data_IF_521823043743
#
_entry.id   IF_521823043743
#
_cell.length_a   1.000
_cell.length_b   1.000
_cell.length_c   1.000
_cell.angle_alpha   90.00
_cell.angle_beta   90.00
_cell.angle_gamma   90.00
#
_symmetry.space_group_name_H-M   'P 1'
#
loop_
_entity.id
_entity.type
_entity.pdbx_description
1 polymer ?
#
# COMPACT_ATOMS: atom_id res chain seq x y z
N UNK A 1 -14.86 -30.00 23.47
CA UNK A 1 -14.46 -29.23 22.41
C UNK A 1 -15.15 -28.08 23.39
N UNK A 2 -14.24 -26.85 23.12
CA UNK A 2 -14.65 -25.65 23.60
C UNK A 2 -15.45 -25.15 22.81
N UNK A 3 -16.66 -24.97 22.91
CA UNK A 3 -17.85 -23.57 22.07
C UNK A 3 -16.55 -22.77 21.08
N UNK A 4 -17.28 -22.71 19.78
CA UNK A 4 -16.58 -22.09 19.06
C UNK A 4 -16.93 -20.49 19.19
N UNK A 5 -18.04 -19.71 19.71
CA UNK A 5 -18.12 -18.58 20.55
C UNK A 5 -17.20 -18.06 21.70
N UNK A 6 -17.04 -18.93 22.96
CA UNK A 6 -16.04 -19.22 23.42
C UNK A 6 -14.72 -19.05 23.38
N UNK A 7 -14.31 -19.65 22.41
CA UNK A 7 -12.65 -19.73 21.88
C UNK A 7 -12.76 -18.40 21.38
N UNK A 8 -13.44 -17.63 20.81
CA UNK A 8 -13.37 -16.78 20.02
C UNK A 8 -13.49 -15.59 20.91
N UNK A 9 -14.01 -15.55 21.95
CA UNK A 9 -14.22 -14.79 23.42
C UNK A 9 -13.13 -14.22 23.85
N UNK A 10 -11.95 -15.52 23.64
CA UNK A 10 -11.09 -15.70 24.40
C UNK A 10 -9.70 -15.22 23.85
N UNK A 11 -10.22 -15.05 22.58
CA UNK A 11 -8.87 -14.43 21.19
C UNK A 11 -8.96 -13.31 21.20
N UNK A 12 -10.14 -12.79 21.10
CA UNK A 12 -10.42 -11.43 21.37
C UNK A 12 -10.19 -10.36 22.69
N UNK A 13 -10.37 -11.28 23.67
CA UNK A 13 -9.76 -10.75 25.36
C UNK A 13 -8.16 -10.69 25.30
N UNK A 14 -7.54 -12.01 24.85
CA UNK A 14 -6.29 -11.81 25.07
C UNK A 14 -5.60 -10.73 23.84
N UNK A 15 -6.68 -10.09 22.87
CA UNK A 15 -6.07 -9.10 21.88
C UNK A 15 -5.91 -7.81 22.48
N UNK A 16 -6.62 -7.85 24.02
CA UNK A 16 -6.90 -6.72 24.69
C UNK A 16 -5.76 -6.50 25.30
N UNK A 17 -5.41 -7.50 25.58
CA UNK A 17 -3.92 -7.41 26.60
C UNK A 17 -2.89 -7.01 25.65
N UNK A 18 -2.28 -5.76 26.14
CA UNK A 18 -0.98 -5.04 24.96
C UNK A 18 0.37 -5.20 26.13
N UNK A 19 0.32 -5.72 27.24
CA UNK A 19 1.27 -6.30 28.42
C UNK A 19 2.45 -6.63 27.62
N UNK A 20 2.22 -7.52 26.32
CA UNK A 20 3.30 -8.64 25.42
C UNK A 20 3.74 -7.72 23.98
N UNK A 21 3.34 -5.96 23.65
CA UNK A 21 3.18 -5.53 22.77
C UNK A 21 4.85 -4.85 22.51
N UNK A 22 5.79 -5.54 21.91
CA UNK A 22 7.20 -5.04 21.34
C UNK A 22 7.00 -3.11 21.09
N UNK A 23 5.46 -3.33 20.23
CA UNK A 23 5.75 -1.99 19.42
C UNK A 23 4.07 -1.56 18.91
N UNK A 24 4.25 -0.21 19.25
CA UNK A 24 2.46 0.53 18.54
C UNK A 24 2.39 -0.11 17.32
N UNK A 25 3.01 -0.81 16.39
CA UNK A 25 2.87 -1.56 15.27
C UNK A 25 2.41 -3.12 15.55
N UNK A 26 2.21 -3.24 16.37
CA UNK A 26 2.40 -4.92 16.76
C UNK A 26 0.49 -4.99 17.11
N UNK A 27 0.08 -5.36 15.96
CA UNK A 27 -1.77 -5.53 16.33
C UNK A 27 -2.05 -6.86 15.86
N UNK A 28 -2.68 -7.38 16.93
CA UNK A 28 -3.18 -8.72 16.97
C UNK A 28 -4.81 -8.31 16.09
N UNK A 29 -4.88 -9.80 15.25
CA UNK A 29 -5.71 -9.89 14.46
C UNK A 29 -7.60 -10.01 14.81
N UNK A 30 -8.31 -9.24 15.02
CA UNK A 30 -9.64 -9.61 15.53
C UNK A 30 -10.44 -10.50 14.79
N UNK A 31 -10.91 -11.08 15.36
CA UNK A 31 -11.53 -12.76 14.98
C UNK A 31 -12.35 -12.90 14.03
N UNK A 32 -13.51 -11.26 13.71
CA UNK A 32 -13.81 -10.96 12.65
C UNK A 32 -12.92 -10.77 11.70
N UNK A 33 -11.77 -10.29 11.42
CA UNK A 33 -10.64 -10.35 10.41
C UNK A 33 -10.51 -11.74 10.21
N UNK A 34 -9.87 -12.31 10.82
CA UNK A 34 -9.49 -14.01 10.62
C UNK A 34 -10.61 -14.52 9.91
N UNK A 35 -11.83 -14.60 10.39
CA UNK A 35 -12.57 -15.04 9.39
C UNK A 35 -12.94 -14.77 8.31
N UNK A 36 -13.05 -13.43 7.92
CA UNK A 36 -13.35 -12.64 6.84
C UNK A 36 -12.23 -13.29 5.70
N UNK A 37 -11.04 -13.13 6.37
CA UNK A 37 -9.43 -13.55 5.61
C UNK A 37 -9.60 -15.48 4.79
N UNK A 38 -10.34 -15.92 6.14
CA UNK A 38 -9.97 -17.37 6.00
C UNK A 38 -11.29 -17.47 4.56
N UNK A 39 -12.50 -17.06 4.87
CA UNK A 39 -13.70 -17.21 4.08
C UNK A 39 -13.49 -16.68 2.58
N UNK A 40 -12.32 -16.02 2.43
CA UNK A 40 -12.29 -15.55 1.10
C UNK A 40 -11.17 -16.49 0.04
N UNK A 41 -10.52 -17.77 0.97
CA UNK A 41 -9.91 -18.59 0.34
C UNK A 41 -11.26 -19.58 -0.61
N UNK A 42 -10.94 -20.03 -1.87
CA UNK A 42 -11.75 -20.60 -2.51
C UNK A 42 -12.10 -22.01 -1.29
N UNK A 43 -13.38 -22.37 -1.43
CA UNK A 43 -13.88 -23.51 -0.78
C UNK A 43 -13.29 -24.71 -1.25
N UNK A 44 -12.85 -25.06 -2.44
CA UNK A 44 -12.25 -26.26 -3.13
C UNK A 44 -10.88 -26.53 -2.63
N UNK A 45 -9.80 -25.48 -2.17
CA UNK A 45 -9.09 -25.92 -1.55
C UNK A 45 -8.81 -26.27 -0.23
N UNK A 46 -10.13 -26.53 0.37
CA UNK A 46 -10.07 -26.81 1.91
C UNK A 46 -10.48 -28.63 1.44
N UNK A 47 -10.67 -29.40 0.31
CA UNK A 47 -11.69 -30.38 0.16
C UNK A 47 -9.94 -31.63 -0.27
N UNK A 48 -8.81 -30.75 -0.19
CA UNK A 48 -7.64 -31.37 -0.31
C UNK A 48 -7.24 -31.56 1.74
N UNK A 49 -7.46 -32.79 1.95
CA UNK A 49 -6.79 -33.14 3.74
C UNK A 49 -5.25 -33.05 3.93
N UNK A 50 -4.25 -32.68 3.01
CA UNK A 50 -3.11 -32.83 3.09
C UNK A 50 -2.69 -31.53 3.01
N UNK A 51 -3.07 -30.99 2.83
CA UNK A 51 -2.17 -29.28 3.30
C UNK A 51 -1.51 -28.98 4.36
N UNK A 52 -0.71 -28.23 3.86
CA UNK A 52 0.17 -27.32 4.62
C UNK A 52 -0.01 -25.99 4.93
N UNK A 53 -0.61 -25.51 6.37
CA UNK A 53 -0.78 -23.80 5.87
C UNK A 53 0.47 -23.30 7.32
N UNK A 54 0.93 -22.10 6.45
CA UNK A 54 1.35 -21.49 7.52
C UNK A 54 1.38 -20.49 8.23
N UNK A 55 1.30 -19.66 9.87
CA UNK A 55 0.82 -18.88 9.85
C UNK A 55 2.80 -18.52 10.72
N UNK A 56 3.23 -17.29 9.63
CA UNK A 56 4.26 -17.45 9.69
C UNK A 56 4.70 -15.86 11.43
N UNK A 57 4.14 -15.83 11.56
CA UNK A 57 3.96 -14.33 12.52
C UNK A 57 2.27 -14.47 13.62
N UNK A 58 2.15 -15.85 14.04
CA UNK A 58 1.23 -15.90 14.82
C UNK A 58 0.57 -16.07 15.99
N UNK A 59 1.20 -14.57 16.07
CA UNK A 59 1.28 -14.22 18.16
C UNK A 59 0.31 -15.20 18.59
N UNK A 60 -0.66 -15.16 19.59
CA UNK A 60 -1.38 -15.98 20.34
C UNK A 60 -1.69 -17.20 19.21
N UNK A 61 -1.99 -17.04 18.45
CA UNK A 61 -2.39 -17.81 17.38
C UNK A 61 -4.07 -18.09 16.74
N UNK A 62 -4.17 -16.61 16.73
CA UNK A 62 -6.06 -16.08 15.91
C UNK A 62 -6.43 -16.42 14.80
N UNK A 63 -5.40 -16.75 13.66
CA UNK A 63 -5.78 -17.33 12.73
C UNK A 63 -6.03 -19.14 13.03
N UNK A 64 -5.04 -19.80 13.68
CA UNK A 64 -5.27 -21.50 14.23
C UNK A 64 -6.51 -21.61 14.48
N UNK A 65 -7.09 -20.40 15.61
CA UNK A 65 -8.76 -20.64 16.18
C UNK A 65 -9.56 -20.82 15.57
N UNK A 66 -9.33 -20.54 14.33
CA UNK A 66 -10.27 -20.12 13.05
C UNK A 66 -10.59 -21.50 11.88
N UNK A 67 -9.32 -21.63 11.85
CA UNK A 67 -8.41 -22.83 10.79
C UNK A 67 -8.48 -24.05 10.76
N UNK A 68 -8.44 -24.20 12.07
CA UNK A 68 -8.93 -25.69 12.96
C UNK A 68 -10.77 -25.87 12.25
N UNK A 69 -11.36 -25.58 11.85
CA UNK A 69 -12.83 -25.55 11.66
C UNK A 69 -12.39 -25.75 10.13
N UNK A 70 -11.58 -25.64 8.97
CA UNK A 70 -11.51 -25.74 7.92
C UNK A 70 -10.72 -27.23 7.21
N UNK A 71 -9.39 -26.98 8.02
CA UNK A 71 -8.53 -28.36 7.80
C UNK A 71 -8.35 -28.60 9.52
N UNK A 72 -7.11 -29.82 10.00
CA UNK A 72 -6.93 -30.42 10.97
C UNK A 72 -5.58 -29.87 11.55
N UNK A 73 -5.74 -29.51 12.89
CA UNK A 73 -4.70 -28.86 13.43
C UNK A 73 -2.95 -29.22 13.12
N UNK A 74 -3.08 -30.39 12.73
CA UNK A 74 -1.40 -30.84 12.25
C UNK A 74 -1.04 -30.15 11.06
N UNK A 75 -2.35 -29.79 10.29
CA UNK A 75 -1.52 -29.29 9.39
C UNK A 75 -1.18 -28.00 8.89
N UNK A 76 -1.43 -27.26 9.96
CA UNK A 76 -1.28 -25.45 10.83
C UNK A 76 0.01 -25.40 11.45
N UNK A 77 1.15 -25.08 10.80
CA UNK A 77 2.54 -24.44 10.82
C UNK A 77 2.42 -23.21 11.58
N UNK A 78 2.88 -23.27 13.05
CA UNK A 78 2.88 -21.82 13.29
C UNK A 78 4.07 -21.38 13.89
N UNK A 79 4.62 -20.43 13.86
CA UNK A 79 5.70 -19.29 13.60
C UNK A 79 5.65 -17.77 14.21
N UNK A 80 6.47 -17.46 15.61
CA UNK A 80 6.42 -16.14 15.83
C UNK A 80 7.88 -16.48 16.49
N UNK A 81 8.38 -15.01 16.63
CA UNK A 81 9.64 -14.38 16.89
C UNK A 81 9.48 -14.30 18.48
N UNK A 82 8.33 -13.51 18.93
CA UNK A 82 7.84 -13.38 20.21
C UNK A 82 7.56 -15.07 20.78
N UNK A 83 8.56 -15.35 21.69
CA UNK A 83 7.96 -16.40 22.79
C UNK A 83 6.70 -16.73 23.50
N UNK A 84 6.41 -15.66 24.30
CA UNK A 84 5.62 -15.22 25.42
C UNK A 84 4.26 -15.61 24.30
N UNK A 85 4.13 -14.75 23.09
CA UNK A 85 2.54 -15.21 22.25
C UNK A 85 2.85 -16.19 21.35
N UNK A 86 3.62 -17.03 21.48
CA UNK A 86 3.65 -18.95 21.14
C UNK A 86 3.10 -19.77 22.08
N UNK A 87 4.06 -19.42 23.42
CA UNK A 87 3.33 -19.87 24.98
C UNK A 87 1.65 -19.97 25.07
N UNK A 88 1.29 -18.84 24.65
CA UNK A 88 -0.76 -18.25 24.62
C UNK A 88 -1.04 -19.13 23.56
N UNK A 89 -0.40 -19.42 22.48
CA UNK A 89 -0.91 -20.01 21.62
C UNK A 89 -0.85 -21.86 21.38
N UNK A 90 0.57 -22.03 22.17
CA UNK A 90 0.36 -23.71 22.81
C UNK A 90 -0.90 -24.56 23.16
N UNK A 91 -1.01 -23.03 24.85
CA UNK A 91 -1.70 -23.53 26.08
C UNK A 91 -3.00 -23.69 25.23
N UNK A 92 -3.49 -23.00 24.33
CA UNK A 92 -4.98 -22.70 23.93
C UNK A 92 -5.26 -23.78 22.48
N UNK A 93 -4.39 -23.89 22.01
CA UNK A 93 -4.51 -24.85 20.81
C UNK A 93 -4.02 -25.90 20.56
N UNK A 94 -2.99 -26.08 21.28
CA UNK A 94 -1.98 -27.36 21.11
C UNK A 94 -1.63 -28.08 20.00
N UNK A 95 -0.98 -26.87 19.04
CA UNK A 95 -0.20 -27.62 18.08
C UNK A 95 0.73 -28.44 17.64
N UNK A 96 0.60 -29.10 16.70
CA UNK A 96 1.39 -30.33 16.44
C UNK A 96 3.38 -29.42 16.12
N UNK A 97 2.54 -28.51 15.16
CA UNK A 97 4.08 -27.76 14.61
C UNK A 97 4.57 -26.39 15.25
N UNK A 98 4.48 -26.09 15.86
CA UNK A 98 5.10 -24.61 16.21
C UNK A 98 6.98 -23.97 16.66
N UNK A 99 7.28 -23.29 16.29
CA UNK A 99 8.40 -22.89 16.14
C UNK A 99 8.61 -21.50 16.27
N UNK A 100 9.78 -20.89 17.02
CA UNK A 100 10.60 -19.54 17.51
C UNK A 100 11.36 -19.71 16.41
N UNK A 101 11.21 -18.91 15.54
CA UNK A 101 12.37 -18.63 14.28
C UNK A 101 12.29 -17.03 13.34
N UNK A 102 13.16 -16.50 13.23
CA UNK A 102 12.99 -15.46 12.13
C UNK A 102 12.15 -15.92 11.05
N UNK A 103 11.25 -15.40 10.71
CA UNK A 103 10.72 -16.17 9.49
C UNK A 103 11.36 -16.18 8.01
N UNK A 104 12.33 -15.36 8.05
CA UNK A 104 13.27 -15.27 7.02
C UNK A 104 14.36 -16.20 6.54
N UNK A 105 14.00 -16.97 7.79
CA UNK A 105 14.96 -18.34 7.74
C UNK A 105 14.02 -19.51 7.47
N UNK A 106 13.05 -19.86 7.01
CA UNK A 106 11.98 -20.63 6.73
C UNK A 106 12.55 -20.97 5.04
N UNK A 107 12.30 -22.23 4.79
CA UNK A 107 12.19 -22.45 3.58
C UNK A 107 11.33 -23.52 3.14
N UNK A 108 10.93 -24.13 4.23
CA UNK A 108 9.98 -25.21 3.73
C UNK A 108 8.86 -24.72 2.98
N UNK A 109 7.84 -25.67 2.17
CA UNK A 109 7.05 -25.45 0.74
C UNK A 109 5.71 -25.56 1.69
N UNK A 110 4.65 -24.67 1.51
CA UNK A 110 3.11 -25.14 1.86
C UNK A 110 2.01 -24.37 0.69
N UNK A 111 1.04 -24.90 1.09
CA UNK A 111 -0.22 -24.44 0.09
C UNK A 111 -0.98 -23.77 0.22
N UNK A 112 -0.63 -22.99 1.73
CA UNK A 112 -1.59 -21.61 2.08
C UNK A 112 -0.45 -20.74 2.84
N UNK A 113 -0.10 -19.67 3.08
CA UNK A 113 0.96 -18.55 4.03
C UNK A 113 -0.44 -17.64 4.41
N UNK A 114 -0.76 -17.68 5.64
CA UNK A 114 -2.24 -16.95 6.29
C UNK A 114 -1.45 -16.17 7.23
N UNK A 115 -1.90 -14.72 6.92
CA UNK A 115 -0.82 -13.55 7.93
C UNK A 115 -1.07 -12.38 8.31
N UNK A 116 -1.53 -11.55 9.15
CA UNK A 116 -1.12 -10.12 9.47
C UNK A 116 0.22 -9.97 10.04
N UNK A 117 1.10 -9.46 8.95
CA UNK A 117 2.52 -9.48 9.19
C UNK A 117 2.91 -8.37 9.93
N UNK A 118 4.35 -7.74 10.64
CA UNK A 118 4.47 -6.61 11.29
C UNK A 118 4.60 -5.48 10.39
N UNK A 119 4.50 -4.19 10.57
CA UNK A 119 4.22 -3.62 9.17
C UNK A 119 5.71 -2.80 9.12
N UNK A 120 6.33 -2.47 10.36
CA UNK A 120 7.82 -2.05 10.27
C UNK A 120 8.44 -2.56 10.98
N UNK A 121 10.15 -2.54 10.48
CA UNK A 121 10.82 -3.55 11.33
C UNK A 121 11.78 -2.74 12.67
N UNK A 122 10.78 -1.62 13.14
CA UNK A 122 11.36 -1.10 14.55
C UNK A 122 13.25 -0.53 14.03
N UNK A 123 13.28 0.58 13.69
CA UNK A 123 15.00 1.56 13.60
C UNK A 123 14.71 1.82 11.94
N UNK A 124 15.74 2.61 11.88
CA UNK A 124 15.89 3.72 10.95
C UNK A 124 16.22 3.24 9.50
N UNK A 125 15.25 3.17 8.53
CA UNK A 125 15.03 2.78 7.20
C UNK A 125 14.04 1.81 6.86
N UNK A 126 13.11 2.50 6.34
CA UNK A 126 12.05 2.43 5.65
C UNK A 126 11.66 1.23 4.67
N UNK A 127 12.12 0.35 4.81
CA UNK A 127 11.86 -1.09 4.14
C UNK A 127 10.79 -1.55 5.00
N UNK A 128 9.37 -1.46 3.88
CA UNK A 128 8.26 -1.93 4.61
C UNK A 128 8.58 -3.67 4.99
N UNK A 129 7.90 -4.04 6.63
CA UNK A 129 8.69 -5.11 6.70
C UNK A 129 7.55 -5.97 6.45
N UNK A 130 6.12 -5.89 5.79
CA UNK A 130 5.21 -6.33 5.40
C UNK A 130 5.62 -6.75 4.08
N UNK A 131 6.16 -6.11 2.90
CA UNK A 131 6.55 -6.00 1.94
C UNK A 131 7.85 -7.42 1.83
N UNK A 132 8.66 -7.13 2.54
CA UNK A 132 9.67 -8.44 2.82
C UNK A 132 8.58 -9.65 2.94
N UNK A 133 7.81 -9.83 3.94
CA UNK A 133 7.09 -11.22 4.43
C UNK A 133 6.25 -11.51 3.02
N UNK A 134 5.77 -10.48 2.38
CA UNK A 134 5.20 -10.98 0.75
C UNK A 134 5.90 -11.43 0.34
N UNK A 135 6.96 -10.89 0.30
CA UNK A 135 8.50 -11.96 -1.26
C UNK A 135 8.85 -12.48 -0.74
N UNK A 136 9.33 -13.16 0.77
CA UNK A 136 9.74 -14.07 0.56
C UNK A 136 8.37 -15.19 0.77
N UNK A 137 7.16 -15.16 1.42
CA UNK A 137 6.00 -16.09 1.30
C UNK A 137 5.54 -16.35 -0.05
N UNK A 138 5.91 -15.74 -1.38
CA UNK A 138 5.67 -16.34 -2.73
C UNK A 138 6.65 -17.07 -2.86
N UNK A 139 8.15 -17.16 -2.18
CA UNK A 139 8.99 -18.11 -2.45
C UNK A 139 8.43 -19.48 -1.86
N UNK A 140 8.15 -19.33 -0.66
CA UNK A 140 7.83 -20.49 -0.05
C UNK A 140 6.53 -21.39 -0.32
N UNK A 141 5.75 -20.30 -0.93
CA UNK A 141 4.54 -21.15 -1.88
C UNK A 141 5.06 -22.66 -2.39
N UNK A 142 4.40 -23.23 -2.75
CA UNK A 142 3.79 -24.22 -3.60
C UNK A 142 2.88 -23.66 -5.25
N UNK A 143 3.31 -24.45 -6.30
CA UNK A 143 2.28 -24.10 -7.16
C UNK A 143 0.86 -24.10 -6.96
N UNK A 144 0.13 -23.15 -7.36
CA UNK A 144 -1.34 -23.02 -7.17
C UNK A 144 -1.33 -22.80 -5.79
N UNK A 145 -0.38 -22.34 -4.90
CA UNK A 145 -0.73 -22.23 -3.39
C UNK A 145 -1.27 -21.01 -3.31
N UNK A 146 -1.60 -20.60 -2.17
CA UNK A 146 -2.57 -19.37 -1.58
C UNK A 146 -1.60 -18.69 -0.77
N UNK A 147 -1.22 -17.14 -0.65
CA UNK A 147 -1.40 -16.16 0.14
C UNK A 147 -2.42 -15.09 0.43
N UNK A 148 -2.31 -15.08 1.57
CA UNK A 148 -3.91 -14.46 2.12
C UNK A 148 -2.99 -13.58 3.32
N UNK A 149 -2.91 -12.36 3.17
CA UNK A 149 -2.50 -11.55 4.07
C UNK A 149 -3.23 -10.58 4.27
N UNK A 150 -3.22 -9.51 5.42
CA UNK A 150 -3.66 -8.30 5.75
C UNK A 150 -2.21 -7.51 5.89
N UNK A 151 -2.40 -6.47 4.92
CA UNK A 151 -1.11 -5.23 5.24
C UNK A 151 -1.21 -3.82 4.54
N UNK A 152 -1.17 -3.05 5.32
CA UNK A 152 -0.93 -1.67 4.81
C UNK A 152 -1.10 -1.21 3.16
N UNK A 153 -1.36 -0.61 2.18
CA UNK A 153 -1.11 -0.65 0.71
C UNK A 153 -0.27 -0.37 -0.01
N UNK A 154 0.63 0.12 0.84
CA UNK A 154 1.95 0.66 0.20
C UNK A 154 2.38 0.02 -0.96
N UNK A 155 2.33 -1.33 -0.80
CA UNK A 155 3.01 -2.47 -2.12
C UNK A 155 1.94 -2.35 -3.18
N UNK A 156 1.08 -1.48 -3.16
CA UNK A 156 0.26 -1.06 -4.43
C UNK A 156 0.90 -0.11 -5.31
N UNK A 157 1.33 1.22 -4.68
CA UNK A 157 1.77 2.45 -5.26
C UNK A 157 2.68 2.31 -6.13
N UNK A 158 2.59 3.02 -7.13
CA UNK A 158 3.71 2.96 -8.07
C UNK A 158 4.74 3.54 -7.07
N UNK A 159 6.11 2.57 -7.45
CA UNK A 159 7.19 3.23 -7.22
C UNK A 159 8.28 2.47 -8.05
N UNK A 160 9.58 3.22 -8.41
CA UNK A 160 10.27 2.85 -9.59
C UNK A 160 11.07 1.34 -8.90
N UNK A 161 11.21 1.58 -7.42
CA UNK A 161 11.47 0.07 -6.73
C UNK A 161 11.08 -1.02 -6.10
N UNK A 162 9.45 -0.37 -6.40
CA UNK A 162 8.44 -1.67 -6.31
C UNK A 162 8.38 -3.19 -6.82
N UNK A 163 9.48 -3.66 -5.99
CA UNK A 163 9.78 -4.84 -6.30
C UNK A 163 8.40 -5.80 -5.73
N UNK A 164 7.90 -5.69 -4.86
CA UNK A 164 6.79 -6.57 -4.33
C UNK A 164 5.42 -6.55 -5.23
N UNK A 165 4.97 -5.34 -5.88
CA UNK A 165 3.88 -5.19 -6.74
C UNK A 165 4.36 -6.49 -7.95
N UNK A 166 5.57 -6.05 -8.53
CA UNK A 166 6.25 -6.80 -9.62
C UNK A 166 6.23 -8.36 -9.44
N UNK A 167 6.58 -9.01 -8.43
CA UNK A 167 7.33 -9.97 -7.71
C UNK A 167 5.55 -10.83 -8.04
N UNK A 168 4.58 -10.00 -7.16
CA UNK A 168 3.47 -10.80 -7.32
C UNK A 168 2.07 -11.03 -8.73
N UNK A 169 2.48 -9.63 -9.80
CA UNK A 169 1.73 -10.03 -11.18
C UNK A 169 2.42 -10.94 -11.86
N UNK A 170 4.27 -10.90 -11.60
CA UNK A 170 4.54 -11.77 -12.34
C UNK A 170 4.74 -13.42 -12.24
N UNK A 171 4.48 -13.68 -10.58
CA UNK A 171 4.22 -15.37 -10.20
C UNK A 171 2.51 -15.95 -10.53
N UNK A 172 2.15 -14.94 -9.89
CA UNK A 172 0.59 -15.20 -9.91
C UNK A 172 -0.68 -14.18 -10.21
N UNK A 173 -1.74 -14.35 -9.72
CA UNK A 173 -2.67 -13.76 -9.93
C UNK A 173 -3.72 -13.63 -8.50
N UNK A 174 -4.37 -12.49 -8.35
CA UNK A 174 -5.03 -11.99 -7.52
C UNK A 174 -6.68 -12.98 -7.39
N UNK A 175 -7.13 -13.56 -6.51
CA UNK A 175 -8.43 -14.11 -6.34
C UNK A 175 -9.30 -12.96 -5.92
N UNK A 176 -8.75 -12.11 -4.30
CA UNK A 176 -9.32 -11.10 -3.81
C UNK A 176 -9.16 -10.39 -3.32
N UNK A 177 -8.86 -8.56 -3.73
CA UNK A 177 -8.91 -7.70 -2.95
C UNK A 177 -9.22 -6.98 -2.05
N UNK A 178 -9.82 -6.47 -0.52
CA UNK A 178 -10.42 -5.99 -0.05
C UNK A 178 -10.14 -4.52 0.57
N UNK A 179 -10.22 -3.79 -0.33
CA UNK A 179 -9.72 -2.46 0.41
C UNK A 179 -10.45 -1.80 1.53
N UNK A 180 -12.23 -2.83 2.77
CA UNK A 180 -12.88 -1.98 3.39
C UNK A 180 -12.03 -2.91 4.90
N UNK A 181 -10.79 -3.33 4.47
CA UNK A 181 -9.82 -3.74 5.84
C UNK A 181 -9.57 -2.71 6.51
N UNK A 182 -9.72 -1.31 6.51
CA UNK A 182 -9.80 -0.24 7.90
C UNK A 182 -10.81 -0.40 8.72
N UNK A 183 -11.62 -1.42 8.30
CA UNK A 183 -13.18 -1.57 9.82
C UNK A 183 -12.54 -2.29 10.79
N UNK A 184 -11.83 -2.96 10.23
CA UNK A 184 -10.77 -4.03 11.67
C UNK A 184 -9.96 -3.34 12.38
N UNK A 185 -9.45 -2.32 12.29
CA UNK A 185 -8.05 -1.30 12.52
C UNK A 185 -8.77 -0.07 13.09
N UNK A 186 -9.81 0.43 13.41
CA UNK A 186 -10.45 2.23 12.95
C UNK A 186 -9.31 3.18 14.13
N UNK A 187 -8.30 2.56 14.84
CA UNK A 187 -7.66 3.68 15.56
C UNK A 187 -6.10 3.62 14.68
N UNK A 188 -5.67 2.71 13.98
CA UNK A 188 -4.69 2.55 13.04
C UNK A 188 -4.61 3.81 12.09
N UNK A 189 -3.58 4.51 12.09
CA UNK A 189 -3.84 5.99 10.73
C UNK A 189 -3.37 5.31 9.38
N UNK A 190 -2.97 4.08 9.41
CA UNK A 190 -3.09 3.48 7.27
C UNK A 190 -4.20 2.98 7.39
N UNK A 191 -4.06 3.02 5.97
CA UNK A 191 -5.08 2.27 5.00
C UNK A 191 -4.86 0.88 5.13
N UNK A 192 -5.50 -0.39 4.91
CA UNK A 192 -5.21 -1.78 4.74
C UNK A 192 -5.86 -2.36 3.75
N UNK A 193 -5.21 -3.27 3.02
CA UNK A 193 -5.89 -4.12 2.17
C UNK A 193 -5.91 -5.16 2.38
N UNK A 194 -6.99 -6.26 2.82
CA UNK A 194 -6.64 -7.84 2.63
C UNK A 194 -6.61 -8.46 1.05
N UNK A 195 -5.70 -9.13 0.62
CA UNK A 195 -5.28 -9.78 -0.48
C UNK A 195 -5.66 -11.71 -0.24
N UNK A 196 -6.47 -12.02 -1.26
CA UNK A 196 -5.56 -13.45 -1.44
C UNK A 196 -5.21 -14.04 -2.96
N UNK A 197 -4.12 -14.38 -3.12
CA UNK A 197 -3.48 -14.33 -4.48
C UNK A 197 -3.07 -15.51 -4.09
N UNK A 198 -3.00 -16.34 -5.72
CA UNK A 198 -2.56 -17.42 -5.99
C UNK A 198 -1.03 -17.49 -6.80
N UNK A 199 0.15 -18.70 -6.62
CA UNK A 199 1.06 -19.00 -7.28
C UNK A 199 0.85 -19.63 -8.60
N UNK A 200 1.37 -19.12 -9.63
CA UNK A 200 1.53 -19.99 -11.11
C UNK A 200 0.38 -20.11 -11.60
N UNK A 201 -0.70 -19.03 -11.60
CA UNK A 201 -2.22 -19.24 -11.56
C UNK A 201 -1.99 -17.97 -12.17
N UNK A 202 -2.11 -17.73 -13.70
CA UNK A 202 -2.89 -16.56 -14.23
C UNK A 202 -4.22 -16.02 -14.91
N UNK A 203 -5.22 -16.26 -13.52
CA UNK A 203 -6.60 -15.94 -13.94
C UNK A 203 -6.35 -14.21 -13.79
N UNK A 204 -7.24 -13.77 -15.19
CA UNK A 204 -7.61 -12.30 -14.78
C UNK A 204 -8.45 -11.80 -14.12
N UNK A 205 -9.60 -12.91 -13.67
CA UNK A 205 -10.63 -11.97 -12.84
C UNK A 205 -10.10 -12.20 -11.17
N UNK A 206 -10.28 -10.95 -10.87
CA UNK A 206 -9.80 -10.60 -9.46
C UNK A 206 -11.35 -9.86 -8.64
N UNK A 207 -11.71 -10.84 -7.73
CA UNK A 207 -12.96 -10.55 -6.85
C UNK A 207 -12.48 -8.88 -5.97
N UNK A 208 -13.10 -7.71 -6.01
CA UNK A 208 -12.90 -6.00 -5.15
C UNK A 208 -13.87 -6.03 -4.52
N UNK A 209 -13.96 -5.91 -3.45
CA UNK A 209 -14.48 -4.66 -2.63
C UNK A 209 -13.63 -3.50 -2.11
N UNK A 210 -14.59 -2.57 -2.63
CA UNK A 210 -14.18 -1.33 -2.74
C UNK A 210 -14.67 -0.95 -1.66
N UNK A 211 -14.04 0.35 -0.73
CA UNK A 211 -14.22 1.20 0.37
C UNK A 211 -13.83 2.29 0.51
N UNK A 212 -12.98 3.03 -0.79
CA UNK A 212 -12.60 3.97 -0.96
C UNK A 212 -13.24 5.50 -2.00
N UNK A 213 -14.11 6.30 -1.78
CA UNK A 213 -14.81 6.97 -2.26
C UNK A 213 -16.16 6.43 -2.72
N UNK A 214 -16.22 5.51 -3.10
CA UNK A 214 -17.42 4.63 -3.59
C UNK A 214 -17.22 2.98 -3.47
N UNK A 215 -18.44 2.75 -2.15
CA UNK A 215 -18.60 1.27 -1.96
C UNK A 215 -19.10 0.71 -2.60
N UNK A 216 -18.47 -0.53 -3.27
CA UNK A 216 -19.14 -1.34 -4.19
C UNK A 216 -18.03 -2.61 -4.05
N UNK A 217 -18.82 -3.69 -4.95
CA UNK A 217 -18.29 -5.12 -5.40
C UNK A 217 -17.67 -4.64 -6.85
N UNK A 218 -16.47 -5.28 -7.35
CA UNK A 218 -16.34 -5.50 -8.70
C UNK A 218 -15.82 -6.76 -9.29
N UNK A 219 -15.78 -7.41 -10.41
CA UNK A 219 -14.50 -8.33 -10.61
C UNK A 219 -13.71 -7.47 -12.01
N UNK A 220 -13.06 -7.46 -12.10
CA UNK A 220 -11.66 -6.82 -12.81
C UNK A 220 -11.06 -7.52 -13.02
N UNK A 221 -10.11 -7.78 -14.22
CA UNK A 221 -9.03 -7.78 -14.87
C UNK A 221 -8.00 -7.20 -14.67
N UNK A 222 -7.03 -7.82 -13.87
CA UNK A 222 -5.67 -7.36 -13.62
C UNK A 222 -4.80 -7.35 -14.51
N UNK A 223 -4.15 -6.19 -15.88
CA UNK A 223 -2.89 -6.75 -16.54
C UNK A 223 -1.66 -6.56 -15.48
N UNK A 224 -0.60 -7.75 -16.46
CA UNK A 224 0.68 -8.01 -15.30
C UNK A 224 1.43 -6.52 -15.28
N UNK A 225 1.14 -5.98 -16.52
CA UNK A 225 2.20 -4.72 -16.59
C UNK A 225 1.35 -3.39 -15.68
N UNK A 226 0.45 -3.33 -15.45
CA UNK A 226 -0.18 -2.52 -14.55
C UNK A 226 1.29 -1.84 -13.71
N UNK A 227 1.32 -0.61 -13.50
CA UNK A 227 2.04 -0.28 -12.45
C UNK A 227 2.13 -0.03 -11.37
N UNK A 228 0.44 0.24 -10.90
CA UNK A 228 0.37 0.81 -9.27
C UNK A 228 -1.53 -0.02 -9.51
N UNK A 229 -1.98 -0.29 -8.31
CA UNK A 229 -3.09 -0.60 -8.07
C UNK A 229 -4.00 0.33 -7.37
N UNK A 230 -4.97 1.13 -7.74
CA UNK A 230 -5.87 2.15 -7.71
C UNK A 230 -6.30 1.57 -6.17
N UNK A 231 -6.25 2.72 -5.42
CA UNK A 231 -7.69 2.34 -4.06
C UNK A 231 -9.22 2.42 -4.28
N UNK A 232 -9.62 2.58 -5.61
CA UNK A 232 -10.70 2.40 -6.32
C UNK A 232 -10.10 1.36 -7.52
N UNK A 233 -10.64 0.28 -6.89
CA UNK A 233 -10.76 -0.46 -8.54
C UNK A 233 -12.07 -1.05 -9.54
N UNK A 234 -11.74 -0.90 -10.55
CA UNK A 234 -12.75 -0.88 -11.41
C UNK A 234 -12.34 -1.09 -12.85
N UNK A 235 -12.91 -2.32 -13.40
CA UNK A 235 -12.56 -2.55 -15.31
C UNK A 235 -12.48 -0.72 -15.92
N UNK A 236 -13.10 0.35 -15.47
CA UNK A 236 -13.02 1.28 -16.19
C UNK A 236 -11.88 2.37 -15.81
N UNK A 237 -11.21 1.89 -14.58
CA UNK A 237 -10.32 2.78 -14.21
C UNK A 237 -9.26 2.19 -14.59
N UNK A 238 -9.18 0.88 -14.33
CA UNK A 238 -8.00 0.21 -15.06
C UNK A 238 -7.50 0.64 -16.19
N UNK A 239 -8.74 0.29 -17.21
CA UNK A 239 -8.86 1.24 -18.55
C UNK A 239 -8.11 2.60 -18.86
N UNK A 240 -8.69 2.91 -18.02
CA UNK A 240 -8.55 5.12 -18.00
C UNK A 240 -6.67 4.80 -17.64
N UNK A 241 -5.96 4.00 -16.53
CA UNK A 241 -5.21 4.32 -16.14
C UNK A 241 -3.61 3.18 -17.20
N UNK A 242 -4.07 2.27 -18.02
CA UNK A 242 -3.69 2.11 -19.06
C UNK A 242 -3.54 2.92 -20.06
N UNK A 243 -4.60 4.25 -20.26
CA UNK A 243 -4.59 4.60 -21.41
C UNK A 243 -3.94 5.72 -21.31
N UNK A 244 -3.52 6.26 -19.94
CA UNK A 244 -2.82 7.48 -19.17
C UNK A 244 -1.83 7.78 -18.98
N UNK A 245 -1.49 6.03 -19.12
CA UNK A 245 0.20 5.77 -18.16
C UNK A 245 1.05 5.55 -19.01
N UNK A 246 2.69 5.81 -19.36
CA UNK A 246 3.49 5.76 -20.71
C UNK A 246 4.85 4.77 -19.55
N UNK A 247 5.46 4.12 -20.36
CA UNK A 247 6.31 3.73 -19.91
C UNK A 247 7.42 4.76 -19.83
N UNK A 248 7.75 5.35 -20.06
CA UNK A 248 8.47 6.70 -20.42
C UNK A 248 8.03 8.06 -19.68
N UNK A 249 9.37 8.04 -19.00
CA UNK A 249 9.16 9.24 -18.08
C UNK A 249 8.99 10.99 -18.60
N UNK A 250 7.93 11.29 -17.71
CA UNK A 250 8.12 12.68 -18.56
C UNK A 250 8.89 13.31 -17.50
N UNK A 251 9.07 15.38 -17.71
CA UNK A 251 10.05 15.88 -17.39
C UNK A 251 9.52 16.24 -15.22
N UNK A 252 8.55 15.56 -14.91
CA UNK A 252 8.87 15.82 -13.56
C UNK A 252 9.83 14.96 -12.78
N UNK A 253 10.04 16.63 -11.57
CA UNK A 253 10.97 15.83 -10.68
C UNK A 253 10.84 16.29 -9.20
N UNK A 254 11.75 15.38 -8.66
CA UNK A 254 11.31 15.30 -7.13
C UNK A 254 12.98 15.15 -6.37
N UNK A 255 13.18 16.45 -5.82
CA UNK A 255 14.66 16.60 -5.10
C UNK A 255 14.61 16.22 -4.02
N UNK A 256 15.76 15.87 -3.43
CA UNK A 256 16.00 15.67 -2.24
C UNK A 256 17.89 15.84 -2.11
N UNK A 257 17.80 17.08 -2.28
CA UNK A 257 19.58 17.35 -2.49
C UNK A 257 19.77 18.85 -1.08
N UNK A 258 18.31 19.39 -1.13
CA UNK A 258 17.73 20.44 0.17
C UNK A 258 17.05 19.54 1.12
N UNK A 259 17.66 18.43 1.59
CA UNK A 259 16.51 18.06 2.29
C UNK A 259 16.58 18.38 3.79
N UNK A 260 15.19 18.82 4.18
CA UNK A 260 14.88 19.78 5.53
C UNK A 260 15.90 19.05 6.81
N UNK A 261 15.70 17.73 6.95
CA UNK A 261 16.32 16.85 8.15
C UNK A 261 18.24 16.47 8.34
N UNK A 262 18.54 15.99 6.88
CA UNK A 262 19.78 15.98 7.16
C UNK A 262 20.87 16.94 6.14
N UNK A 263 20.25 18.42 5.45
CA UNK A 263 20.87 19.37 5.07
C UNK A 263 20.81 20.68 5.75
N UNK A 264 20.45 20.62 7.34
CA UNK A 264 20.28 21.63 7.97
C UNK A 264 20.98 22.52 7.53
N UNK A 265 22.09 22.16 7.55
CA UNK A 265 23.37 23.83 7.84
C UNK A 265 22.74 24.70 6.22
N UNK A 266 22.32 24.00 5.11
CA UNK A 266 22.06 24.34 4.23
C UNK A 266 20.73 25.48 3.90
N UNK A 267 20.12 25.79 5.16
CA UNK A 267 18.32 25.88 5.59
C UNK A 267 17.96 26.58 6.33
N UNK A 268 17.70 27.98 6.32
CA UNK A 268 17.09 28.65 7.46
C UNK A 268 15.64 28.96 7.16
N UNK A 269 14.89 29.62 8.33
CA UNK A 269 13.47 30.01 7.98
C UNK A 269 13.23 31.24 8.39
N UNK A 270 14.28 32.25 8.28
CA UNK A 270 14.85 33.19 7.66
C UNK A 270 16.13 33.51 7.14
N UNK A 271 15.49 34.81 6.02
CA UNK A 271 16.53 34.92 4.73
C UNK A 271 17.36 35.98 5.83
N UNK A 272 18.76 35.60 5.17
CA UNK A 272 19.74 36.89 5.22
C UNK A 272 21.02 36.88 4.67
N UNK A 273 21.89 37.01 4.88
CA UNK A 273 23.24 37.36 3.62
C UNK A 273 24.10 36.07 3.02
N UNK A 274 23.64 35.49 4.23
CA UNK A 274 24.12 33.49 3.87
C UNK A 274 22.73 32.60 3.27
N UNK A 275 21.82 33.14 3.81
CA UNK A 275 20.57 32.26 3.43
C UNK A 275 19.98 33.17 2.40
N UNK A 276 19.84 32.99 1.15
CA UNK A 276 19.49 34.03 0.39
C UNK A 276 18.54 33.67 -0.49
N UNK A 277 18.55 32.41 -1.01
CA UNK A 277 17.58 31.43 -1.85
C UNK A 277 16.20 31.15 -1.50
N UNK A 278 15.18 31.85 -1.85
CA UNK A 278 13.82 31.26 -1.46
C UNK A 278 13.75 29.74 -1.69
N UNK A 279 13.34 28.85 -0.91
CA UNK A 279 13.18 27.44 -0.82
C UNK A 279 11.66 27.27 -0.30
N UNK A 280 11.12 26.99 -1.40
CA UNK A 280 9.74 26.22 -0.61
C UNK A 280 10.15 24.86 -0.35
N UNK A 281 9.29 24.36 1.29
CA UNK A 281 9.37 23.64 1.71
C UNK A 281 8.14 22.89 2.17
N UNK A 282 7.13 23.66 2.46
CA UNK A 282 5.59 22.93 1.59
C UNK A 282 4.59 24.34 1.41
N UNK A 283 3.42 24.00 1.18
CA UNK A 283 2.53 25.00 0.44
C UNK A 283 2.23 26.31 1.48
N UNK A 284 2.39 26.00 2.43
CA UNK A 284 3.09 27.10 3.79
C UNK A 284 3.69 27.42 4.28
N UNK A 285 5.11 26.48 3.84
CA UNK A 285 6.36 26.86 4.56
C UNK A 285 7.31 27.42 3.94
N UNK A 286 8.08 28.37 3.56
CA UNK A 286 8.85 28.87 2.71
C UNK A 286 9.75 28.78 3.67
N UNK A 287 11.50 28.69 3.07
CA UNK A 287 12.87 28.30 3.98
C UNK A 287 13.42 29.37 3.11
N UNK A 288 15.25 29.60 3.57
CA UNK A 288 15.76 30.34 2.36
C UNK A 288 17.51 29.29 2.74
N UNK A 289 18.02 29.22 1.66
CA UNK A 289 18.89 28.21 1.52
C UNK A 289 20.22 28.94 0.86
N UNK A 290 21.33 28.66 0.66
CA UNK A 290 22.77 29.04 0.61
C UNK A 290 23.06 28.75 -0.27
N UNK A 291 22.63 27.81 -1.03
CA UNK A 291 22.80 27.55 -2.34
C UNK A 291 21.60 27.81 -3.18
N UNK A 292 21.89 28.19 -4.72
CA UNK A 292 20.41 27.87 -5.75
C UNK A 292 20.94 26.72 -6.61
N UNK A 293 19.47 26.54 -7.13
CA UNK A 293 19.11 25.14 -7.38
C UNK A 293 19.47 25.29 -9.00
N UNK A 294 19.60 24.58 -10.31
CA UNK A 294 19.48 25.19 -11.75
C UNK A 294 18.07 25.33 -11.91
N UNK A 295 17.11 24.60 -11.22
CA UNK A 295 15.63 25.61 -11.52
C UNK A 295 15.09 26.89 -11.16
N UNK A 296 16.23 27.45 -10.46
CA UNK A 296 15.87 28.93 -9.46
C UNK A 296 15.26 29.52 -10.34
N UNK A 297 16.11 30.06 -11.67
CA UNK A 297 15.79 31.00 -12.97
C UNK A 297 14.68 30.51 -13.95
N UNK A 298 13.77 29.41 -13.12
CA UNK A 298 12.98 28.86 -13.95
C UNK A 298 11.17 29.14 -13.66
N UNK A 299 10.21 29.28 -14.32
CA UNK A 299 8.78 28.85 -13.83
C UNK A 299 8.47 27.99 -13.45
N UNK A 300 8.47 27.21 -12.29
CA UNK A 300 8.10 26.26 -11.86
C UNK A 300 6.52 25.99 -10.84
N UNK A 301 5.91 24.83 -11.75
CA UNK A 301 4.85 24.32 -11.20
C UNK A 301 5.15 23.46 -10.19
N UNK A 302 4.91 24.08 -8.87
CA UNK A 302 5.17 23.14 -7.69
C UNK A 302 3.79 22.30 -7.30
N UNK A 303 4.14 20.93 -7.22
CA UNK A 303 2.98 19.86 -6.74
C UNK A 303 3.44 19.36 -5.09
N UNK A 304 2.45 19.96 -3.97
CA UNK A 304 2.16 19.43 -2.71
C UNK A 304 2.60 17.96 -2.87
N UNK A 305 3.16 17.41 -1.81
CA UNK A 305 3.36 15.76 -1.17
C UNK A 305 2.14 15.70 -0.14
N UNK A 306 2.23 16.85 0.56
CA UNK A 306 0.72 16.72 1.66
C UNK A 306 -0.13 17.50 1.07
N UNK A 307 -1.61 17.43 2.08
CA UNK A 307 -2.96 18.09 1.77
C UNK A 307 -3.36 18.01 0.08
N UNK A 308 -3.92 18.66 -0.40
CA UNK A 308 -4.80 18.26 -1.17
C UNK A 308 -3.39 18.63 -2.32
N UNK A 309 -4.13 18.00 -3.30
CA UNK A 309 -3.24 18.41 -4.97
C UNK A 309 -3.85 19.33 -5.62
N UNK A 310 -3.18 20.69 -4.86
CA UNK A 310 -3.53 22.25 -5.57
C UNK A 310 -1.71 22.61 -6.39
N UNK A 311 -1.50 22.26 -7.64
CA UNK A 311 -0.84 22.71 -7.85
C UNK A 311 -0.67 24.36 -8.04
N UNK A 312 0.52 25.25 -8.05
CA UNK A 312 0.26 26.38 -8.10
C UNK A 312 2.30 26.62 -8.64
N UNK A 313 2.43 28.00 -9.19
CA UNK A 313 3.26 28.58 -10.09
C UNK A 313 4.18 29.35 -9.05
N UNK A 314 5.40 29.11 -8.87
CA UNK A 314 6.93 29.73 -8.41
C UNK A 314 7.78 30.14 -9.58
N UNK A 315 8.16 31.44 -9.34
CA UNK A 315 9.75 31.73 -9.81
C UNK A 315 10.57 32.27 -9.06
N UNK A 316 11.97 31.93 -9.27
CA UNK A 316 12.68 32.46 -8.19
C UNK A 316 13.35 31.62 -6.98
N UNK A 317 12.64 29.95 -6.82
CA UNK A 317 12.65 29.14 -5.62
C UNK A 317 13.84 28.01 -6.01
N UNK A 318 13.94 27.64 -5.26
CA UNK A 318 14.33 26.21 -4.45
C UNK A 318 13.49 25.46 -4.19
N UNK A 319 13.30 23.79 -4.31
CA UNK A 319 12.46 23.29 -3.75
C UNK A 319 13.20 22.50 -2.63
N UNK A 320 12.40 21.67 -1.39
CA UNK A 320 12.66 20.51 -0.84
C UNK A 320 12.07 19.58 -0.88
N UNK A 321 12.19 18.42 -0.29
CA UNK A 321 12.11 17.07 -0.52
C UNK A 321 10.46 16.87 -0.10
N UNK A 322 9.72 17.77 0.51
CA UNK A 322 8.41 18.37 0.56
C UNK A 322 7.36 18.40 -0.83
N UNK A 323 8.05 18.57 -1.52
CA UNK A 323 7.82 18.82 -2.93
C UNK A 323 7.96 18.30 -4.13
N UNK A 324 7.22 18.11 -4.97
CA UNK A 324 7.63 17.56 -6.82
C UNK A 324 7.25 18.99 -7.50
N UNK A 325 7.78 18.81 -8.55
CA UNK A 325 7.57 20.37 -9.66
C UNK A 325 7.76 19.66 -11.05
N UNK A 326 7.38 20.99 -11.92
CA UNK A 326 8.08 20.59 -13.43
C UNK A 326 8.48 22.10 -13.52
N UNK A 327 9.25 21.83 -14.75
CA UNK A 327 9.96 23.70 -14.51
C UNK A 327 9.54 24.04 -16.28
N UNK A 328 9.53 25.24 -16.75
CA UNK A 328 9.10 25.93 -17.53
C UNK A 328 10.64 26.83 -17.77
N UNK A 329 10.48 27.15 -18.84
CA UNK A 329 11.34 28.51 -19.19
C UNK A 329 10.41 30.04 -19.76
N UNK A 330 9.34 29.87 -19.66
CA UNK A 330 8.31 31.02 -19.40
C UNK A 330 6.86 30.67 -19.21
N UNK A 331 7.03 31.88 -18.09
CA UNK A 331 5.56 31.93 -17.23
C UNK A 331 4.09 31.55 -17.77
N UNK A 332 3.97 31.63 -19.32
CA UNK A 332 2.54 31.07 -19.63
C UNK A 332 2.78 29.18 -19.77
N UNK A 333 4.12 29.10 -20.23
CA UNK A 333 4.29 27.71 -20.20
C UNK A 333 4.12 26.70 -18.58
N UNK A 334 4.25 27.04 -17.91
CA UNK A 334 3.80 26.91 -16.57
C UNK A 334 2.63 27.24 -16.26
N UNK A 335 1.41 28.03 -16.94
CA UNK A 335 0.53 28.20 -16.42
C UNK A 335 -0.19 27.58 -16.91
N UNK A 336 -0.13 27.41 -18.12
CA UNK A 336 -0.79 26.44 -19.18
C UNK A 336 -0.65 25.35 -18.66
N UNK A 337 0.35 24.69 -18.31
CA UNK A 337 0.45 23.36 -17.33
C UNK A 337 -0.55 23.11 -16.31
N UNK A 338 -0.32 24.10 -15.31
CA UNK A 338 -0.88 23.76 -14.07
C UNK A 338 -2.15 24.13 -14.68
N UNK A 339 -3.57 24.67 -15.43
CA UNK A 339 -4.16 24.49 -16.09
C UNK A 339 -4.41 22.66 -16.47
N UNK A 340 -3.32 22.56 -17.25
CA UNK A 340 -3.55 21.00 -17.64
C UNK A 340 -3.85 20.00 -16.57
N UNK A 341 -2.77 20.05 -15.32
CA UNK A 341 -3.00 19.39 -14.15
C UNK A 341 -4.16 19.97 -13.56
N UNK A 342 -5.17 20.77 -13.68
CA UNK A 342 -6.33 20.67 -13.09
C UNK A 342 -7.72 19.51 -13.97
N UNK A 343 -6.91 18.95 -14.78
CA UNK A 343 -8.00 18.20 -15.59
C UNK A 343 -8.32 16.83 -14.70
N UNK A 344 -9.75 16.83 -14.54
CA UNK A 344 -10.69 16.08 -13.27
C UNK A 344 -9.84 14.24 -13.82
N UNK A 345 -9.44 14.44 -15.02
CA UNK A 345 -9.08 12.53 -14.72
C UNK A 345 -7.66 12.26 -14.39
N UNK A 346 -6.46 13.26 -14.40
CA UNK A 346 -5.34 13.47 -13.62
C UNK A 346 -5.56 13.98 -12.13
N UNK A 347 -6.65 14.61 -11.69
CA UNK A 347 -6.96 14.52 -9.89
C UNK A 347 -7.37 13.30 -9.70
N UNK A 348 -8.49 12.53 -10.23
CA UNK A 348 -9.17 10.75 -10.15
C UNK A 348 -7.75 10.39 -9.66
N UNK A 349 -6.62 10.51 -10.67
CA UNK A 349 -5.65 9.12 -10.83
C UNK A 349 -4.33 9.66 -9.21
N UNK A 350 -4.08 10.95 -9.30
CA UNK A 350 -3.82 11.49 -8.15
C UNK A 350 -4.39 10.74 -6.63
N UNK A 351 -5.82 11.04 -6.35
CA UNK A 351 -6.43 10.44 -5.41
C UNK A 351 -6.40 9.12 -5.05
N UNK A 352 -6.71 8.52 -6.60
CA UNK A 352 -6.94 6.70 -6.52
C UNK A 352 -5.74 6.14 -5.79
N UNK A 353 -4.31 6.75 -5.84
CA UNK A 353 -3.17 6.37 -5.79
C UNK A 353 -2.37 7.06 -4.04
N UNK A 354 -3.27 7.71 -3.31
CA UNK A 354 -3.55 8.18 -1.77
C UNK A 354 -3.31 6.96 -1.06
N UNK A 355 -2.60 6.20 -1.03
CA UNK A 355 -2.46 5.46 0.16
C UNK A 355 -1.66 5.19 1.51
N UNK A 356 -1.63 6.58 1.68
CA UNK A 356 -1.47 7.34 2.89
C UNK A 356 -2.27 8.75 3.05
N UNK A 357 -1.60 9.32 4.19
CA UNK A 357 -1.33 10.82 4.37
C UNK A 357 -0.92 11.59 3.50
N UNK A 358 -0.33 10.99 2.53
CA UNK A 358 0.57 11.69 1.54
C UNK A 358 0.08 11.61 0.14
N UNK A 359 -0.01 12.57 -1.00
CA UNK A 359 -0.30 12.18 -2.58
C UNK A 359 1.13 11.28 -3.16
N UNK A 360 0.82 10.79 -3.87
CA UNK A 360 1.70 9.73 -4.53
C UNK A 360 1.87 10.32 -5.98
N UNK A 361 2.98 11.39 -5.80
CA UNK A 361 2.88 12.14 -7.21
C UNK A 361 4.02 12.16 -7.74
N UNK A 362 4.14 10.63 -7.26
CA UNK A 362 5.46 9.82 -8.32
C UNK A 362 4.65 9.68 -9.31
N UNK A 363 3.44 8.99 -9.50
CA UNK A 363 2.60 8.49 -10.62
C UNK A 363 2.92 9.71 -12.01
N UNK A 364 3.26 10.80 -11.27
CA UNK A 364 3.10 12.20 -12.32
C UNK A 364 4.19 11.67 -13.33
N UNK A 365 5.41 11.08 -13.36
CA UNK A 365 6.54 10.89 -13.89
C UNK A 365 5.74 9.88 -15.08
N UNK A 366 4.90 9.42 -15.24
CA UNK A 366 4.67 8.12 -15.91
C UNK A 366 2.88 8.87 -16.62
N UNK A 367 2.71 10.06 -16.64
CA UNK A 367 1.44 10.50 -16.69
C UNK A 367 1.45 11.04 -18.52
N UNK A 368 0.89 10.73 -19.40
CA UNK A 368 0.87 11.39 -20.62
C UNK A 368 -0.10 12.30 -20.68
N UNK A 369 0.43 13.94 -20.33
CA UNK A 369 -0.17 15.04 -20.69
C UNK A 369 -0.46 14.98 -21.87
N UNK A 370 -0.51 14.46 -23.00
CA UNK A 370 -0.54 15.07 -24.73
C UNK A 370 -2.00 14.45 -24.84
N UNK A 371 -2.89 13.39 -23.76
CA UNK A 371 -4.23 13.24 -23.34
C UNK A 371 -4.66 14.20 -23.09
N UNK A 372 -6.05 14.59 -23.40
CA UNK A 372 -6.67 15.66 -23.20
C UNK A 372 -8.66 14.97 -22.60
N UNK A 373 -9.44 15.47 -22.14
CA UNK A 373 -10.68 14.93 -21.78
C UNK A 373 -11.67 14.91 -22.90
N UNK A 374 -11.32 14.96 -24.10
CA UNK A 374 -11.61 14.41 -25.25
C UNK A 374 -11.70 12.84 -25.60
N UNK A 375 -10.02 12.67 -25.30
CA UNK A 375 -9.67 11.27 -25.45
C UNK A 375 -10.28 10.17 -24.35
N UNK A 376 -11.64 10.51 -23.58
CA UNK A 376 -11.72 9.99 -22.86
C UNK A 376 -13.71 9.44 -22.75
N UNK A 377 -13.65 7.74 -23.48
CA UNK A 377 -15.29 7.28 -23.55
C UNK A 377 -16.78 8.38 -22.77
N UNK A 378 -18.02 7.70 -23.44
CA UNK A 378 -18.87 8.54 -22.37
C UNK A 378 -18.87 7.62 -20.71
N UNK A 379 -18.72 6.33 -20.80
CA UNK A 379 -18.35 5.65 -19.64
C UNK A 379 -17.14 5.67 -19.05
N UNK A 380 -16.56 6.01 -19.58
CA UNK A 380 -15.12 6.32 -18.45
C UNK A 380 -15.30 7.52 -18.28
N UNK A 381 -15.76 8.96 -18.96
CA UNK A 381 -16.16 10.41 -18.31
C UNK A 381 -17.28 10.17 -17.21
N UNK A 382 -18.24 9.31 -16.85
CA UNK A 382 -19.09 9.23 -15.74
C UNK A 382 -18.36 8.56 -15.04
N UNK A 383 -17.13 7.49 -15.00
CA UNK A 383 -16.92 6.89 -13.16
C UNK A 383 -15.68 8.14 -13.01
N UNK A 384 -15.17 9.07 -13.95
CA UNK A 384 -14.21 10.18 -13.66
C UNK A 384 -15.04 11.05 -12.63
N UNK A 385 -16.66 11.55 -13.26
CA UNK A 385 -17.39 12.33 -12.60
C UNK A 385 -17.82 11.75 -11.34
N UNK A 386 -18.41 10.68 -11.17
CA UNK A 386 -18.42 10.19 -9.66
C UNK A 386 -17.90 9.98 -8.74
N UNK A 387 -16.40 9.82 -9.26
CA UNK A 387 -15.31 9.69 -8.29
C UNK A 387 -14.74 11.43 -8.22
N UNK A 388 -15.13 12.15 -8.57
CA UNK A 388 -14.44 13.94 -8.68
C UNK A 388 -15.72 14.22 -7.87
N UNK A 389 -16.98 13.95 -7.70
CA UNK A 389 -18.05 14.22 -6.51
C UNK A 389 -17.70 13.74 -5.26
N UNK A 390 -17.03 12.88 -5.32
CA UNK A 390 -16.98 12.31 -3.81
C UNK A 390 -15.24 13.05 -3.18
N UNK A 391 -14.64 13.31 -4.25
CA UNK A 391 -13.51 13.87 -3.22
C UNK A 391 -13.35 15.21 -2.54
N UNK A 392 -13.10 15.32 -1.59
CA UNK A 392 -13.23 16.45 -0.48
C UNK A 392 -12.53 17.04 -0.85
N UNK A 393 -12.51 18.58 -1.04
CA UNK A 393 -10.61 19.57 -0.90
C UNK A 393 -11.08 20.27 0.09
#
# INVERSE_FOLDING_TARGET
MIDKKELFDKFDNLNNDKTHYQTNDDICTPMDCVKTMINYIPNDFWNNKNIKVLDPCCGNGNFGAYLQYKTIIDNIYFNDINEQRLENCKKILNPKHISNYDFFTIYDKYDLIIANPPYSGGGNKNKSLSNRFIEHSIDLLKDKGYLCFITPNNWMSYNNNNTTLKKLLNNGSFVVIDNDAKKYFPKVGSSFTIFVWQKSVFNNKTKVINNYLIKDIQYVNIDKNIHFIPLYLSQQILDIIQKTTMENTNNFNYRCDLHNFTKKNLLNDNRNDIFKYKTIHTPKKTRYATIKQDIYDKWVVIIPLSCYFIPYVEHNVNTTQSVGYFAFDTQEQAMLFKEKLKENWIKVLIHLTRYGNFNNILVLKHINFLLNQNCFSEQENKIIQQIISKIRY
#
